data_IF_735012159494
#
_entry.id   IF_735012159494
#
_cell.length_a   1.000
_cell.length_b   1.000
_cell.length_c   1.000
_cell.angle_alpha   90.00
_cell.angle_beta   90.00
_cell.angle_gamma   90.00
#
_symmetry.space_group_name_H-M   'P 1'
#
loop_
_entity.id
_entity.type
_entity.pdbx_description
1 polymer ?
#
# COMPACT_ATOMS: atom_id res chain seq x y z
N UNK A 1 -5.91 -1.20 6.03
CA UNK A 1 -7.27 -1.14 6.89
C UNK A 1 -7.48 -2.47 7.89
N UNK A 2 -7.92 -2.34 9.10
CA UNK A 2 -8.05 -3.49 9.98
C UNK A 2 -8.75 -4.61 9.45
N UNK A 3 -8.59 -5.55 9.59
CA UNK A 3 -9.15 -6.72 10.00
C UNK A 3 -10.35 -7.06 10.43
N UNK A 4 -11.54 -7.39 10.47
CA UNK A 4 -12.31 -7.61 11.25
C UNK A 4 -12.51 -9.26 11.51
N UNK A 5 -11.77 -9.53 12.38
CA UNK A 5 -11.75 -10.54 12.76
C UNK A 5 -12.38 -11.30 13.09
N UNK A 6 -12.78 -12.89 12.62
CA UNK A 6 -14.06 -13.35 12.91
C UNK A 6 -14.47 -13.89 14.26
N UNK A 7 -15.46 -14.02 15.18
CA UNK A 7 -15.79 -13.71 16.63
C UNK A 7 -17.03 -14.73 16.61
N UNK A 8 -17.21 -14.88 17.81
CA UNK A 8 -18.59 -15.40 18.41
C UNK A 8 -18.55 -15.18 19.58
N UNK A 9 -20.05 -14.76 20.23
CA UNK A 9 -20.16 -14.27 21.31
C UNK A 9 -21.28 -15.65 21.73
N UNK A 10 -21.03 -15.83 23.02
CA UNK A 10 -21.26 -16.70 23.65
C UNK A 10 -21.80 -16.39 25.11
N UNK A 11 -23.21 -16.68 25.66
CA UNK A 11 -23.25 -15.32 27.26
C UNK A 11 -23.82 -16.65 28.12
N UNK A 12 -23.98 -16.32 29.41
CA UNK A 12 -24.33 -17.03 30.64
C UNK A 12 -25.74 -15.87 31.13
N UNK A 13 -25.88 -15.73 32.08
CA UNK A 13 -26.81 -15.21 33.00
C UNK A 13 -26.27 -13.77 33.42
N UNK A 14 -24.62 -14.30 33.87
CA UNK A 14 -23.69 -13.18 34.44
C UNK A 14 -22.53 -12.47 33.63
N UNK A 15 -22.33 -13.60 32.69
CA UNK A 15 -21.27 -13.21 31.66
C UNK A 15 -21.55 -13.30 30.28
N UNK A 16 -20.55 -12.65 29.94
CA UNK A 16 -20.10 -12.43 28.21
C UNK A 16 -18.70 -13.22 27.89
N UNK A 17 -18.97 -13.93 26.91
CA UNK A 17 -17.67 -14.56 26.46
C UNK A 17 -17.27 -14.32 24.71
N UNK A 18 -16.31 -13.75 24.59
CA UNK A 18 -16.05 -13.02 23.05
C UNK A 18 -14.97 -13.83 22.68
N UNK A 19 -15.29 -14.96 21.66
CA UNK A 19 -14.40 -16.00 21.29
C UNK A 19 -14.31 -15.02 19.85
N UNK A 20 -12.46 -14.82 19.71
CA UNK A 20 -11.80 -13.36 18.32
C UNK A 20 -11.01 -14.73 17.83
N UNK A 21 -11.37 -15.04 16.70
CA UNK A 21 -10.09 -15.90 15.52
C UNK A 21 -8.92 -14.97 15.48
N UNK A 22 -7.86 -15.37 15.67
CA UNK A 22 -6.62 -14.44 15.52
C UNK A 22 -5.43 -15.56 14.90
N UNK A 23 -5.62 -16.03 13.79
CA UNK A 23 -4.48 -16.42 13.24
C UNK A 23 -3.23 -16.08 12.35
N UNK A 24 -2.32 -16.88 13.12
CA UNK A 24 -0.45 -16.34 12.99
C UNK A 24 -0.18 -15.20 13.77
N UNK A 25 -0.79 -14.44 14.57
CA UNK A 25 -0.42 -13.40 15.26
C UNK A 25 0.53 -13.62 16.43
N UNK A 26 1.67 -13.35 16.50
CA UNK A 26 2.29 -12.89 17.58
C UNK A 26 1.97 -12.47 18.80
N UNK A 27 0.82 -12.92 19.86
CA UNK A 27 0.75 -12.56 20.90
C UNK A 27 1.31 -12.15 21.43
N UNK A 28 1.65 -10.59 21.78
CA UNK A 28 2.46 -9.73 22.78
C UNK A 28 1.62 -9.14 23.75
N UNK A 29 1.51 -9.41 24.95
CA UNK A 29 1.23 -8.89 26.28
C UNK A 29 1.29 -6.82 25.81
N UNK A 30 2.00 -6.84 25.10
CA UNK A 30 2.04 -5.01 24.45
C UNK A 30 1.18 -5.03 23.26
N UNK A 31 0.83 -5.62 22.48
CA UNK A 31 0.28 -5.68 21.00
C UNK A 31 -1.48 -6.05 21.58
N UNK A 32 -1.64 -6.32 22.54
CA UNK A 32 -3.11 -6.91 22.74
C UNK A 32 -3.83 -5.86 23.66
N UNK A 33 -4.47 -5.09 22.91
CA UNK A 33 -5.49 -4.40 23.49
C UNK A 33 -7.17 -4.46 23.92
N UNK A 34 -7.24 -4.80 24.94
CA UNK A 34 -9.10 -4.60 25.41
C UNK A 34 -9.44 -3.43 25.90
N UNK A 35 -10.57 -3.04 25.35
CA UNK A 35 -11.22 -2.09 26.59
C UNK A 35 -12.51 -2.03 26.57
N UNK A 36 -13.12 -1.80 27.51
CA UNK A 36 -14.81 -2.02 28.12
C UNK A 36 -14.99 -0.99 28.92
N UNK A 37 -16.00 -0.58 27.81
CA UNK A 37 -16.43 1.24 28.07
C UNK A 37 -17.77 0.86 27.97
N UNK A 38 -18.81 0.77 29.37
CA UNK A 38 -19.95 1.01 29.49
C UNK A 38 -20.31 -0.22 28.67
N UNK A 39 -21.25 -0.08 27.74
CA UNK A 39 -21.63 -0.65 26.32
C UNK A 39 -20.81 -1.08 25.52
N UNK A 40 -19.62 -0.11 25.43
CA UNK A 40 -18.88 -0.46 24.14
C UNK A 40 -17.42 -1.25 24.23
N UNK A 41 -17.56 -2.20 23.59
CA UNK A 41 -16.11 -2.92 23.51
C UNK A 41 -15.23 -3.06 22.64
N UNK A 42 -13.89 -2.37 22.54
CA UNK A 42 -12.55 -2.51 21.86
C UNK A 42 -11.84 -3.63 21.63
N UNK A 43 -11.73 -4.50 20.67
CA UNK A 43 -10.32 -4.37 20.74
C UNK A 43 -9.49 -4.37 19.73
N UNK A 44 -8.54 -4.75 20.05
CA UNK A 44 -7.35 -4.01 18.84
C UNK A 44 -6.38 -5.04 18.90
N UNK A 45 -5.99 -5.93 17.94
CA UNK A 45 -4.50 -6.68 17.71
C UNK A 45 -4.00 -6.30 16.91
N UNK A 46 -2.82 -5.73 15.94
CA UNK A 46 -2.32 -5.80 14.83
C UNK A 46 -2.65 -7.00 14.21
N UNK A 47 -3.32 -6.87 12.68
CA UNK A 47 -3.91 -6.11 11.94
C UNK A 47 -5.62 -5.93 12.15
N UNK A 48 -5.95 -7.05 13.60
CA UNK A 48 -7.43 -7.58 13.60
C UNK A 48 -7.94 -5.63 14.36
N UNK A 49 -8.80 -5.57 14.04
CA UNK A 49 -9.99 -4.56 15.15
C UNK A 49 -11.34 -5.05 14.70
N UNK A 50 -11.93 -4.94 16.54
CA UNK A 50 -13.09 -5.46 16.80
C UNK A 50 -14.08 -4.56 17.38
N UNK A 51 -14.91 -3.36 17.08
CA UNK A 51 -16.03 -2.96 18.16
C UNK A 51 -17.20 -3.38 17.87
N UNK A 52 -17.49 -3.52 19.35
CA UNK A 52 -19.04 -3.67 19.47
C UNK A 52 -19.70 -3.10 20.17
N UNK A 53 -20.82 -2.52 20.36
CA UNK A 53 -21.73 -1.78 21.32
C UNK A 53 -23.04 -2.74 21.62
N UNK A 54 -22.86 -3.37 22.78
CA UNK A 54 -24.18 -3.61 23.54
C UNK A 54 -25.03 -3.39 23.86
N UNK A 55 -26.36 -4.16 24.20
CA UNK A 55 -27.41 -3.70 24.54
C UNK A 55 -27.23 -2.74 25.69
N UNK A 56 -26.74 -3.61 27.14
CA UNK A 56 -26.84 -3.21 28.56
C UNK A 56 -25.01 -3.31 28.66
N UNK A 57 -24.48 -2.39 29.67
CA UNK A 57 -23.46 -2.13 29.95
C UNK A 57 -22.63 -3.18 30.93
N UNK A 58 -21.54 -3.18 30.87
CA UNK A 58 -20.57 -4.42 30.69
C UNK A 58 -19.73 -3.56 32.11
N UNK A 59 -19.48 -4.72 33.04
CA UNK A 59 -18.62 -4.30 34.26
C UNK A 59 -16.98 -4.47 34.11
N UNK A 60 -15.90 -3.69 34.26
CA UNK A 60 -14.84 -3.48 34.43
C UNK A 60 -14.23 -3.31 35.31
N UNK A 61 -14.46 -4.05 36.54
CA UNK A 61 -13.92 -3.32 37.73
C UNK A 61 -12.81 -4.06 38.40
N UNK A 62 -11.86 -4.06 38.99
CA UNK A 62 -10.47 -4.43 39.12
C UNK A 62 -10.46 -4.41 40.73
N UNK A 63 -11.16 -3.73 41.71
CA UNK A 63 -11.51 -3.56 43.03
C UNK A 63 -12.57 -4.84 43.35
N UNK A 64 -13.21 -5.48 42.05
CA UNK A 64 -14.65 -6.32 42.81
C UNK A 64 -13.55 -7.64 42.08
N UNK A 65 -12.94 -7.73 41.68
CA UNK A 65 -12.61 -8.55 40.76
C UNK A 65 -13.45 -9.26 39.73
N UNK A 66 -14.16 -8.61 39.23
CA UNK A 66 -15.29 -8.69 37.84
C UNK A 66 -14.44 -7.84 36.73
N UNK A 67 -12.96 -7.94 36.61
CA UNK A 67 -12.15 -7.62 35.20
C UNK A 67 -12.23 -8.23 34.13
N UNK A 68 -12.56 -7.72 32.98
CA UNK A 68 -12.09 -8.43 31.95
C UNK A 68 -11.37 -9.29 31.70
N UNK A 69 -11.04 -10.52 31.66
CA UNK A 69 -10.32 -11.76 31.26
C UNK A 69 -10.17 -11.99 30.00
N UNK A 70 -8.51 -11.56 29.54
CA UNK A 70 -8.42 -12.26 28.02
C UNK A 70 -7.53 -13.64 28.05
N UNK A 71 -7.67 -14.96 27.76
CA UNK A 71 -7.10 -15.89 27.34
C UNK A 71 -6.88 -16.14 25.63
N UNK A 72 -5.63 -16.41 25.75
CA UNK A 72 -4.96 -16.93 24.49
C UNK A 72 -4.51 -18.22 24.68
N UNK A 73 -5.36 -19.24 23.46
CA UNK A 73 -5.07 -20.25 23.23
C UNK A 73 -4.36 -20.36 21.73
N UNK A 74 -3.02 -20.56 21.32
CA UNK A 74 -2.31 -20.59 19.81
C UNK A 74 -2.70 -22.26 19.15
N UNK A 75 -2.92 -23.05 19.71
CA UNK A 75 -3.12 -24.73 19.78
C UNK A 75 -4.60 -24.96 18.68
N UNK A 76 -5.88 -23.95 19.38
CA UNK A 76 -7.03 -23.86 19.24
C UNK A 76 -7.28 -22.82 17.35
N UNK A 77 -7.53 -23.47 16.51
CA UNK A 77 -8.47 -22.97 15.12
C UNK A 77 -7.28 -21.90 14.80
N UNK A 78 -6.03 -22.46 14.70
CA UNK A 78 -5.05 -21.62 14.53
C UNK A 78 -4.44 -20.12 14.84
N UNK A 79 -5.14 -20.00 16.49
CA UNK A 79 -4.51 -18.77 17.47
C UNK A 79 -6.07 -18.48 17.90
N UNK A 80 -6.69 -18.26 19.01
CA UNK A 80 -7.55 -18.32 19.74
C UNK A 80 -7.45 -16.92 21.10
N UNK A 81 -8.58 -16.27 20.48
CA UNK A 81 -8.28 -15.37 22.07
C UNK A 81 -9.63 -15.39 22.47
N UNK A 82 -10.09 -15.64 23.73
CA UNK A 82 -11.11 -15.44 24.88
C UNK A 82 -11.11 -14.48 25.70
N UNK A 83 -12.25 -13.67 25.53
CA UNK A 83 -12.49 -12.65 26.13
C UNK A 83 -13.42 -13.06 27.18
N UNK A 84 -13.37 -12.81 28.60
CA UNK A 84 -14.99 -13.23 29.33
C UNK A 84 -14.83 -12.07 29.88
N UNK A 85 -16.05 -11.12 30.00
CA UNK A 85 -16.82 -9.83 30.72
C UNK A 85 -17.76 -9.99 31.48
N UNK A 86 -17.87 -9.42 32.43
CA UNK A 86 -19.07 -9.43 33.16
C UNK A 86 -19.99 -8.90 33.05
N UNK A 87 -21.39 -9.06 33.15
CA UNK A 87 -22.42 -8.28 32.70
C UNK A 87 -23.08 -7.08 33.87
N UNK A 88 -23.90 -5.95 34.19
CA UNK A 88 -23.77 -5.14 35.07
C UNK A 88 -24.94 -5.26 35.66
N UNK A 89 -25.56 -6.17 34.62
CA UNK A 89 -27.40 -6.61 34.98
C UNK A 89 -27.56 -8.43 34.62
N UNK A 90 -28.18 -9.05 35.61
CA UNK A 90 -27.81 -10.40 35.12
C UNK A 90 -29.20 -10.75 34.44
N UNK A 91 -29.36 -11.04 33.21
CA UNK A 91 -30.30 -10.80 32.26
C UNK A 91 -29.34 -11.76 30.72
N UNK A 92 -30.09 -12.44 30.31
CA UNK A 92 -29.85 -12.69 28.64
C UNK A 92 -30.44 -12.05 27.54
N UNK A 93 -29.30 -11.46 27.23
CA UNK A 93 -29.70 -10.44 25.69
C UNK A 93 -29.84 -11.35 24.88
N UNK A 94 -31.24 -10.68 23.74
CA UNK A 94 -31.57 -11.38 23.02
C UNK A 94 -30.87 -10.50 21.78
N UNK A 95 -30.42 -10.97 20.64
CA UNK A 95 -30.32 -10.72 19.48
C UNK A 95 -28.75 -10.85 19.23
N UNK A 96 -28.05 -11.09 20.24
CA UNK A 96 -26.70 -11.67 19.99
C UNK A 96 -26.15 -12.21 18.82
N UNK A 97 -26.70 -13.04 18.18
CA UNK A 97 -26.77 -13.32 16.82
C UNK A 97 -26.39 -12.41 15.93
N UNK A 98 -27.11 -11.21 15.64
CA UNK A 98 -27.31 -10.15 14.89
C UNK A 98 -26.18 -9.36 14.86
N UNK A 99 -24.81 -10.08 14.31
CA UNK A 99 -23.85 -8.99 14.81
C UNK A 99 -23.65 -7.48 13.82
N UNK A 100 -24.61 -7.70 12.97
CA UNK A 100 -24.55 -5.98 12.17
C UNK A 100 -25.29 -5.42 13.02
N UNK A 101 -26.03 -5.72 14.31
CA UNK A 101 -26.47 -4.82 14.88
C UNK A 101 -25.72 -4.39 16.16
N UNK A 102 -24.72 -5.52 16.45
CA UNK A 102 -23.24 -5.05 17.63
C UNK A 102 -22.50 -4.13 17.02
N UNK A 103 -21.93 -4.19 14.87
CA UNK A 103 -21.53 -3.00 14.70
C UNK A 103 -21.81 -1.88 14.65
N UNK A 104 -22.94 -1.52 14.72
CA UNK A 104 -23.55 -0.41 14.57
C UNK A 104 -22.77 0.46 15.52
N UNK A 105 -22.02 2.18 15.51
CA UNK A 105 -21.90 2.82 15.98
C UNK A 105 -23.00 3.65 15.82
N UNK A 106 -23.56 4.25 17.00
CA UNK A 106 -24.92 5.32 17.75
C UNK A 106 -24.61 6.59 16.53
N UNK A 107 -24.89 6.88 15.46
CA UNK A 107 -25.27 8.01 14.86
C UNK A 107 -26.48 8.38 14.09
N UNK A 108 -27.21 7.22 14.10
CA UNK A 108 -28.17 7.26 13.53
C UNK A 108 -29.84 6.73 14.21
N UNK A 109 -30.03 7.91 15.46
CA UNK A 109 -31.40 7.72 16.10
C UNK A 109 -31.88 8.67 16.97
N UNK A 110 -32.14 9.98 16.11
CA UNK A 110 -32.42 10.98 17.02
C UNK A 110 -32.48 12.18 15.85
N UNK A 111 -33.81 12.46 15.62
CA UNK A 111 -35.56 12.44 16.33
C UNK A 111 -36.44 13.00 15.01
N UNK A 112 -37.76 12.12 14.98
CA UNK A 112 -38.81 12.86 13.91
C UNK A 112 -39.42 13.76 14.98
N UNK A 113 -39.67 15.08 14.89
CA UNK A 113 -40.99 15.52 14.63
C UNK A 113 -41.03 17.32 14.72
N UNK A 114 -41.23 18.48 13.95
CA UNK A 114 -41.16 19.41 14.29
C UNK A 114 -41.65 20.36 13.12
N UNK A 115 -42.90 20.22 13.02
CA UNK A 115 -43.15 20.72 11.95
C UNK A 115 -43.05 22.78 12.72
N UNK A 116 -42.43 23.64 11.58
CA UNK A 116 -43.15 25.05 12.16
C UNK A 116 -42.97 25.58 10.54
N UNK A 117 -44.22 26.35 10.44
CA UNK A 117 -44.50 26.27 9.23
C UNK A 117 -44.23 28.21 8.92
N UNK A 118 -43.97 28.41 7.73
CA UNK A 118 -43.90 29.65 6.51
C UNK A 118 -43.36 30.63 7.30
N UNK A 119 -42.81 31.38 6.28
CA UNK A 119 -42.82 32.58 5.90
C UNK A 119 -42.03 33.24 4.04
N UNK A 120 -43.02 33.01 3.45
CA UNK A 120 -43.17 34.19 2.25
C UNK A 120 -41.87 35.19 1.59
N UNK A 121 -41.52 35.26 0.86
CA UNK A 121 -41.19 37.04 0.69
C UNK A 121 -40.65 36.77 -0.87
N UNK A 122 -41.68 36.38 -2.03
CA UNK A 122 -41.59 36.76 -3.36
C UNK A 122 -40.02 37.35 -3.93
N UNK A 123 -39.94 37.51 -5.04
CA UNK A 123 -40.09 37.60 -6.09
C UNK A 123 -39.19 37.88 -6.80
N UNK A 124 -39.22 36.66 -8.10
CA UNK A 124 -39.20 37.26 -9.49
C UNK A 124 -39.21 35.90 -10.34
N UNK A 125 -40.30 35.40 -10.99
CA UNK A 125 -40.61 35.26 -12.43
C UNK A 125 -39.40 35.02 -13.42
N UNK A 126 -39.15 33.68 -14.36
CA UNK A 126 -40.14 33.34 -14.86
C UNK A 126 -40.09 32.04 -15.94
N UNK A 127 -40.57 30.98 -15.81
CA UNK A 127 -41.06 30.45 -17.05
C UNK A 127 -40.11 29.38 -18.17
N UNK A 128 -40.49 28.00 -18.21
CA UNK A 128 -41.55 27.25 -18.41
C UNK A 128 -41.18 25.71 -18.61
N UNK A 129 -41.87 24.85 -17.83
CA UNK A 129 -42.61 24.27 -18.32
C UNK A 129 -42.14 22.62 -19.47
N UNK A 130 -41.70 21.10 -19.15
CA UNK A 130 -43.05 20.23 -19.49
C UNK A 130 -42.85 19.10 -18.52
N UNK A 131 -43.42 18.41 -18.19
CA UNK A 131 -44.39 16.87 -17.74
C UNK A 131 -43.29 15.79 -17.35
N UNK A 132 -43.64 15.06 -16.16
CA UNK A 132 -43.56 13.79 -15.94
C UNK A 132 -43.69 12.71 -16.59
N UNK A 133 -43.02 11.51 -16.62
CA UNK A 133 -43.59 10.18 -16.71
C UNK A 133 -42.79 9.18 -16.35
N UNK A 134 -43.08 8.08 -15.51
CA UNK A 134 -42.61 6.59 -15.60
C UNK A 134 -41.13 6.18 -15.34
N UNK A 135 -40.76 5.59 -14.13
CA UNK A 135 -40.58 4.06 -13.52
C UNK A 135 -40.49 3.07 -14.59
N UNK A 136 -39.06 2.46 -13.70
CA UNK A 136 -38.80 0.90 -13.86
C UNK A 136 -37.67 0.92 -12.94
N UNK A 137 -38.00 0.47 -11.79
CA UNK A 137 -36.54 -0.25 -10.56
C UNK A 137 -36.01 -0.98 -11.58
N UNK A 138 -34.71 -1.64 -11.37
CA UNK A 138 -33.65 -3.22 -11.31
C UNK A 138 -32.94 -2.41 -10.35
N UNK A 139 -33.20 -3.21 -9.40
CA UNK A 139 -31.99 -3.35 -7.71
C UNK A 139 -31.27 -4.24 -7.96
N UNK A 140 -29.94 -3.90 -8.24
CA UNK A 140 -29.13 -4.56 -8.08
C UNK A 140 -27.21 -3.81 -7.60
N UNK A 141 -27.09 -4.34 -6.03
CA UNK A 141 -26.13 -4.17 -5.40
C UNK A 141 -24.98 -4.49 -6.43
N UNK A 142 -23.88 -3.82 -6.01
CA UNK A 142 -22.68 -4.62 -6.05
C UNK A 142 -21.31 -3.62 -6.70
N UNK A 143 -20.64 -2.72 -5.16
CA UNK A 143 -19.39 -1.97 -6.00
C UNK A 143 -18.64 -1.87 -4.37
N UNK A 144 -17.59 -3.53 -4.81
CA UNK A 144 -16.34 -3.19 -4.53
C UNK A 144 -15.41 -2.04 -4.61
N UNK A 145 -14.37 -2.15 -3.72
CA UNK A 145 -13.80 -0.62 -3.36
C UNK A 145 -13.75 0.07 -5.15
N UNK A 146 -13.87 1.13 -5.38
CA UNK A 146 -13.27 2.04 -5.89
C UNK A 146 -12.53 3.10 -5.32
N UNK A 147 -11.16 3.13 -5.74
CA UNK A 147 -10.17 3.94 -5.12
C UNK A 147 -10.85 4.99 -5.27
N UNK A 148 -10.40 6.48 -4.31
CA UNK A 148 -11.21 7.70 -4.69
C UNK A 148 -10.59 8.21 -5.87
N UNK A 149 -11.68 8.43 -6.39
CA UNK A 149 -11.50 9.20 -7.94
C UNK A 149 -10.89 10.58 -7.76
N UNK A 150 -9.90 10.95 -8.86
CA UNK A 150 -8.64 11.45 -8.75
C UNK A 150 -9.64 13.08 -9.50
N UNK A 151 -10.96 12.67 -9.26
CA UNK A 151 -11.68 14.17 -10.19
C UNK A 151 -13.13 14.66 -9.37
N UNK A 152 -12.49 14.52 -8.09
CA UNK A 152 -13.58 15.46 -7.63
C UNK A 152 -12.84 16.81 -6.76
N UNK A 153 -12.74 18.01 -8.06
CA UNK A 153 -12.17 19.13 -7.47
C UNK A 153 -13.08 20.04 -6.67
N UNK A 154 -13.61 19.03 -5.47
CA UNK A 154 -13.56 20.25 -4.08
C UNK A 154 -12.32 19.81 -3.42
N UNK A 155 -11.12 21.03 -4.05
CA UNK A 155 -9.71 21.10 -3.50
C UNK A 155 -9.96 21.73 -1.96
N UNK A 156 -10.62 20.74 -0.77
CA UNK A 156 -10.44 21.33 0.44
C UNK A 156 -9.38 21.68 0.58
N UNK A 157 -8.57 23.60 1.18
CA UNK A 157 -7.78 23.45 1.09
C UNK A 157 -6.66 23.07 2.40
N UNK A 158 -7.51 22.60 3.08
CA UNK A 158 -6.30 21.63 4.35
C UNK A 158 -6.06 19.75 3.31
N UNK A 159 -6.46 19.57 1.78
CA UNK A 159 -5.60 18.45 1.02
C UNK A 159 -4.75 19.51 0.42
N UNK A 160 -4.37 20.35 0.01
CA UNK A 160 -3.84 20.84 -0.94
C UNK A 160 -2.34 21.33 0.21
N UNK A 161 -2.43 21.36 1.07
CA UNK A 161 -1.44 21.88 2.20
C UNK A 161 -0.64 20.72 1.82
N UNK A 162 -1.45 19.23 2.12
CA UNK A 162 -0.45 18.57 2.76
C UNK A 162 0.21 17.78 1.85
N UNK A 163 1.60 17.51 2.37
CA UNK A 163 2.70 16.85 1.38
C UNK A 163 1.95 15.77 0.39
N UNK A 164 2.23 15.56 -0.74
CA UNK A 164 2.03 15.27 -2.00
C UNK A 164 3.19 14.38 -2.18
N UNK A 165 3.05 13.64 -3.15
CA UNK A 165 4.02 12.05 -3.37
C UNK A 165 3.60 11.50 -4.52
N UNK A 166 4.44 10.13 -5.15
CA UNK A 166 4.35 9.02 -5.74
C UNK A 166 4.02 10.30 -6.89
N UNK A 167 3.40 9.48 -8.21
CA UNK A 167 3.35 9.62 -9.44
C UNK A 167 3.11 11.06 -9.56
N UNK A 168 3.42 12.05 -10.40
CA UNK A 168 3.05 12.97 -10.61
C UNK A 168 2.65 14.39 -9.07
N UNK A 169 3.15 13.32 -8.02
CA UNK A 169 2.50 14.43 -6.92
C UNK A 169 1.33 13.95 -6.85
N UNK A 170 0.59 12.83 -7.55
CA UNK A 170 -1.23 12.87 -7.30
C UNK A 170 -1.66 12.24 -6.07
N UNK A 171 -0.94 11.85 -5.19
CA UNK A 171 -1.00 11.09 -4.22
C UNK A 171 -0.81 11.46 -2.73
N UNK A 172 -1.61 12.05 -1.75
CA UNK A 172 -1.48 12.30 0.03
C UNK A 172 -2.28 11.35 0.49
N UNK A 173 -1.60 11.66 1.74
CA UNK A 173 -2.55 11.10 2.96
C UNK A 173 -3.11 9.35 2.78
N UNK A 174 -1.88 8.64 1.95
CA UNK A 174 -1.81 7.27 1.40
C UNK A 174 -1.65 6.31 2.91
N UNK A 175 -0.65 6.82 3.42
CA UNK A 175 -0.35 5.92 4.60
C UNK A 175 -1.16 6.12 5.65
N UNK A 176 -1.80 7.62 6.26
CA UNK A 176 -2.43 7.53 7.23
C UNK A 176 -4.38 7.09 6.67
N UNK A 177 -4.61 6.91 5.62
CA UNK A 177 -5.88 6.58 4.98
C UNK A 177 -6.07 5.24 5.18
N UNK A 178 -5.21 4.30 4.43
CA UNK A 178 -4.89 3.06 4.98
C UNK A 178 -4.36 2.56 6.56
N UNK A 179 -4.66 3.29 7.02
CA UNK A 179 -4.61 2.84 8.80
C UNK A 179 -3.61 2.06 9.04
N UNK A 180 -2.45 1.55 8.80
CA UNK A 180 -1.71 0.60 9.30
C UNK A 180 -0.28 1.73 9.32
N UNK A 181 -0.07 1.59 10.87
CA UNK A 181 1.08 2.40 11.49
C UNK A 181 2.09 1.69 10.92
N UNK A 182 2.50 0.40 10.21
CA UNK A 182 3.63 -0.16 9.75
C UNK A 182 3.64 -0.48 8.55
N UNK A 183 2.65 0.21 7.77
CA UNK A 183 3.29 -0.37 6.46
C UNK A 183 4.13 0.61 6.44
N UNK A 184 4.44 1.74 6.32
CA UNK A 184 5.53 2.80 6.05
C UNK A 184 6.43 1.97 6.69
N UNK A 185 6.96 1.54 7.77
CA UNK A 185 7.94 0.75 8.46
C UNK A 185 8.45 -0.07 7.11
N UNK A 186 7.27 -1.38 6.77
CA UNK A 186 7.35 -1.93 6.28
C UNK A 186 7.73 -2.17 4.86
N UNK A 187 7.35 -1.16 4.29
CA UNK A 187 7.65 -0.76 2.75
C UNK A 187 8.28 0.58 2.04
N UNK A 188 8.73 1.56 3.14
CA UNK A 188 9.14 2.55 2.64
C UNK A 188 9.84 2.98 3.73
N UNK A 189 11.34 3.39 3.68
CA UNK A 189 11.80 3.93 4.31
C UNK A 189 11.99 5.79 5.44
N UNK A 190 11.10 6.51 4.29
CA UNK A 190 10.87 7.49 5.07
C UNK A 190 9.62 7.46 5.88
N UNK A 191 9.90 7.58 7.25
CA UNK A 191 8.95 7.27 8.22
C UNK A 191 7.85 7.52 8.61
N UNK A 192 7.39 9.17 8.15
CA UNK A 192 5.97 9.69 8.13
C UNK A 192 6.28 10.78 6.52
N UNK A 193 5.77 9.72 5.90
CA UNK A 193 5.93 10.44 4.51
C UNK A 193 4.50 11.28 4.03
N UNK A 194 3.71 11.54 4.77
CA UNK A 194 2.14 12.12 4.98
C UNK A 194 2.87 13.31 5.69
N UNK A 195 3.70 14.02 6.17
CA UNK A 195 3.90 14.97 7.39
C UNK A 195 4.77 15.21 6.66
N UNK A 196 6.34 14.74 6.23
CA UNK A 196 7.33 15.37 5.42
C UNK A 196 7.35 15.58 4.15
N UNK A 197 7.67 16.90 4.36
CA UNK A 197 7.63 17.88 3.13
C UNK A 197 8.74 17.08 1.94
N UNK A 198 8.07 17.19 0.52
CA UNK A 198 9.47 17.18 -0.68
C UNK A 198 10.50 17.51 -0.13
N UNK A 199 10.84 18.64 0.07
CA UNK A 199 12.43 19.66 -0.04
C UNK A 199 13.37 18.88 0.66
N UNK A 200 12.41 18.47 2.08
CA UNK A 200 13.39 18.02 3.25
C UNK A 200 13.46 16.43 2.99
N UNK A 201 13.18 15.43 2.09
CA UNK A 201 13.48 14.36 2.09
C UNK A 201 14.29 13.58 1.77
N UNK A 202 14.92 14.42 0.70
CA UNK A 202 16.27 14.08 0.01
C UNK A 202 17.54 14.65 1.11
N UNK A 203 17.59 15.55 2.29
CA UNK A 203 18.41 15.51 3.39
C UNK A 203 18.39 14.53 4.33
N UNK A 204 17.08 14.33 4.67
CA UNK A 204 16.23 13.18 5.52
C UNK A 204 17.40 12.03 4.62
N UNK A 205 17.33 11.39 3.45
CA UNK A 205 17.90 10.28 2.86
C UNK A 205 19.20 10.35 2.90
N UNK A 206 19.89 11.73 2.87
CA UNK A 206 21.12 11.27 2.49
C UNK A 206 21.82 11.14 4.51
N UNK A 207 21.25 11.60 5.27
CA UNK A 207 21.78 11.60 7.05
C UNK A 207 21.49 10.09 7.19
N UNK A 208 20.44 9.30 6.72
CA UNK A 208 20.16 8.39 7.12
C UNK A 208 20.35 6.79 6.04
N UNK A 209 21.20 7.14 4.91
CA UNK A 209 22.07 6.17 4.15
C UNK A 209 23.41 6.38 5.14
N UNK A 210 24.05 7.85 5.69
CA UNK A 210 25.11 8.13 6.27
C UNK A 210 25.27 6.89 7.53
N UNK A 211 24.47 7.06 8.12
CA UNK A 211 24.02 6.50 9.35
C UNK A 211 23.99 4.85 8.92
N UNK A 212 23.36 4.52 8.06
CA UNK A 212 23.27 3.03 7.40
C UNK A 212 24.50 2.31 7.06
N UNK A 213 25.02 3.06 6.59
CA UNK A 213 26.36 2.92 6.09
C UNK A 213 27.44 2.03 6.99
N UNK A 214 27.66 0.77 6.70
CA UNK A 214 28.63 0.20 7.41
C UNK A 214 30.44 -0.37 6.82
N UNK A 215 31.11 0.03 6.80
CA UNK A 215 32.39 0.62 6.13
C UNK A 215 33.25 -1.01 6.56
N UNK A 216 33.22 -1.60 8.01
CA UNK A 216 33.46 -3.27 7.85
C UNK A 216 32.85 -4.11 7.07
N UNK A 217 31.49 -4.22 7.32
CA UNK A 217 30.59 -4.70 6.08
C UNK A 217 30.91 -4.36 4.42
N UNK A 218 31.32 -3.22 4.10
CA UNK A 218 31.91 -3.07 3.09
C UNK A 218 32.92 -3.10 2.53
N UNK A 219 33.70 -3.53 3.45
CA UNK A 219 35.32 -4.22 3.33
C UNK A 219 35.40 -5.66 3.49
N UNK A 220 34.62 -5.97 3.63
CA UNK A 220 34.48 -7.58 3.69
C UNK A 220 33.75 -7.57 2.41
N UNK A 221 32.62 -7.04 2.07
CA UNK A 221 32.18 -7.06 0.70
C UNK A 221 32.81 -6.93 -0.73
N UNK A 222 33.70 -6.11 -0.35
CA UNK A 222 35.12 -5.81 -1.51
C UNK A 222 35.74 -7.41 -1.66
N UNK A 223 36.06 -8.22 -1.07
CA UNK A 223 36.82 -9.52 -1.25
C UNK A 223 36.10 -10.43 -1.74
N UNK A 224 34.82 -10.78 -2.20
CA UNK A 224 33.70 -11.65 -2.45
C UNK A 224 34.38 -12.44 -3.59
N UNK A 225 34.96 -11.82 -4.64
CA UNK A 225 35.03 -12.10 -5.74
C UNK A 225 36.73 -12.55 -6.01
N UNK A 226 37.74 -11.87 -4.32
CA UNK A 226 39.20 -12.46 -4.60
C UNK A 226 39.65 -13.69 -3.86
N UNK A 227 38.53 -14.47 -2.89
CA UNK A 227 39.68 -15.46 -2.08
C UNK A 227 39.10 -16.44 -2.75
N UNK A 228 40.29 -16.95 -3.42
CA UNK A 228 40.27 -18.04 -4.19
C UNK A 228 41.96 -18.58 -2.85
N UNK A 229 41.98 -18.41 -1.67
CA UNK A 229 43.94 -18.91 -0.64
C UNK A 229 43.60 -20.32 -1.02
N UNK A 230 44.45 -21.25 -1.34
CA UNK A 230 44.69 -22.35 -1.11
C UNK A 230 43.64 -23.11 -0.52
N UNK A 231 43.58 -22.85 1.00
CA UNK A 231 42.65 -23.28 2.09
C UNK A 231 41.23 -23.10 2.04
N UNK A 232 40.55 -22.53 1.32
CA UNK A 232 39.51 -22.12 1.58
C UNK A 232 38.71 -21.57 0.02
N UNK A 233 38.36 -22.96 -0.38
CA UNK A 233 37.72 -23.35 -1.86
C UNK A 233 36.15 -23.10 -2.22
N UNK A 234 36.03 -21.65 -2.34
CA UNK A 234 34.74 -20.73 -2.55
C UNK A 234 34.59 -19.56 -1.74
N UNK A 235 34.58 -18.42 -3.13
CA UNK A 235 34.26 -17.76 -3.00
C UNK A 235 32.48 -17.83 -2.76
N UNK A 236 31.97 -16.50 -2.48
CA UNK A 236 30.66 -16.56 -2.00
C UNK A 236 29.72 -16.66 -3.53
N UNK A 237 28.88 -17.99 -3.45
CA UNK A 237 28.35 -18.63 -4.32
C UNK A 237 27.52 -17.54 -4.86
N UNK A 238 26.56 -16.85 -3.98
CA UNK A 238 25.30 -15.95 -4.60
C UNK A 238 25.91 -15.19 -5.07
N UNK A 239 27.24 -14.54 -4.56
CA UNK A 239 28.28 -12.92 -5.20
C UNK A 239 28.35 -13.90 -7.07
N UNK A 240 29.15 -14.77 -7.26
CA UNK A 240 29.52 -15.39 -8.27
C UNK A 240 28.53 -15.89 -9.35
N UNK A 241 27.84 -16.52 -8.73
CA UNK A 241 26.56 -16.63 -9.54
C UNK A 241 25.87 -15.37 -10.30
N UNK A 242 25.48 -14.36 -9.05
CA UNK A 242 24.88 -13.41 -10.03
C UNK A 242 26.07 -12.08 -10.78
N UNK A 243 27.31 -12.69 -10.56
CA UNK A 243 27.69 -11.82 -11.67
C UNK A 243 28.05 -12.81 -12.78
N UNK A 244 27.71 -13.92 -12.63
CA UNK A 244 27.80 -15.07 -14.06
C UNK A 244 26.40 -14.78 -15.11
N UNK A 245 25.32 -13.89 -14.04
CA UNK A 245 24.16 -14.04 -14.20
C UNK A 245 24.01 -13.01 -16.08
N UNK A 246 23.92 -13.14 -16.77
CA UNK A 246 23.32 -12.52 -17.97
C UNK A 246 22.26 -12.38 -18.57
N UNK A 247 21.68 -10.85 -18.39
CA UNK A 247 20.42 -10.45 -18.11
C UNK A 247 19.74 -10.81 -19.84
N UNK A 248 18.15 -10.67 -19.63
CA UNK A 248 17.68 -10.96 -20.71
C UNK A 248 17.84 -9.64 -21.84
N UNK A 249 18.08 -8.11 -21.17
CA UNK A 249 18.45 -7.00 -22.34
C UNK A 249 20.05 -7.29 -22.58
N UNK A 250 20.83 -7.96 -22.12
CA UNK A 250 21.97 -8.05 -22.73
C UNK A 250 22.06 -9.03 -23.98
N UNK A 251 21.39 -10.22 -23.83
CA UNK A 251 21.09 -11.23 -25.08
C UNK A 251 20.65 -10.94 -25.91
N UNK A 252 20.00 -10.20 -26.73
CA UNK A 252 19.39 -10.22 -28.06
C UNK A 252 18.62 -9.49 -28.43
N UNK A 253 19.65 -7.98 -27.84
CA UNK A 253 18.98 -6.57 -29.28
C UNK A 253 20.02 -5.30 -29.07
N UNK A 254 20.35 -5.23 -30.27
CA UNK A 254 21.26 -3.45 -30.70
C UNK A 254 20.16 -2.89 -30.16
N UNK A 255 20.90 -1.67 -29.89
CA UNK A 255 20.16 -0.38 -29.53
C UNK A 255 19.17 -0.12 -30.83
N UNK A 256 19.66 -0.50 -31.83
CA UNK A 256 18.89 0.38 -33.40
C UNK A 256 17.94 -0.85 -33.27
N UNK A 257 17.81 -2.14 -33.09
CA UNK A 257 16.72 -3.03 -33.24
C UNK A 257 15.54 -2.76 -31.94
N UNK A 258 15.89 -2.32 -30.89
CA UNK A 258 14.82 -1.68 -29.67
C UNK A 258 14.47 -0.58 -30.58
N UNK A 259 15.17 0.31 -30.89
CA UNK A 259 14.61 2.13 -31.53
C UNK A 259 13.66 1.51 -32.71
N UNK A 260 13.86 -0.01 -33.87
CA UNK A 260 12.98 0.27 -34.24
C UNK A 260 11.86 -1.00 -33.85
N UNK A 261 12.12 -1.64 -33.11
CA UNK A 261 10.92 -2.12 -32.43
C UNK A 261 10.23 -1.16 -31.77
N UNK A 262 10.72 -0.08 -30.84
CA UNK A 262 9.59 1.03 -30.26
C UNK A 262 9.14 2.01 -31.12
N UNK A 263 9.29 1.93 -32.19
CA UNK A 263 8.30 2.35 -33.53
C UNK A 263 7.16 1.56 -34.09
N UNK A 264 7.29 0.31 -33.85
CA UNK A 264 5.95 -0.57 -33.72
C UNK A 264 5.06 -0.47 -33.01
N UNK A 265 5.51 0.36 -31.70
CA UNK A 265 3.94 0.31 -30.80
C UNK A 265 3.36 1.67 -30.84
N UNK A 266 1.82 1.33 -31.02
CA UNK A 266 0.88 2.80 -30.97
C UNK A 266 0.25 3.05 -29.71
N UNK A 267 1.07 4.67 -29.64
CA UNK A 267 1.06 5.28 -28.32
C UNK A 267 -0.56 6.47 -29.03
N UNK A 268 -0.77 6.36 -29.69
CA UNK A 268 -2.46 7.39 -30.18
C UNK A 268 -3.44 6.72 -29.54
N UNK A 269 -3.58 7.33 -27.99
CA UNK A 269 -4.79 7.13 -27.61
C UNK A 269 -6.36 7.77 -27.90
N UNK A 270 -6.24 7.72 -29.25
CA UNK A 270 -7.12 8.48 -29.72
C UNK A 270 -7.95 7.12 -30.79
N UNK A 271 -7.26 5.89 -31.10
CA UNK A 271 -7.83 4.70 -31.39
C UNK A 271 -8.71 3.56 -31.16
N UNK A 272 -9.36 4.61 -30.35
CA UNK A 272 -10.86 3.75 -29.49
C UNK A 272 -11.83 3.49 -31.11
N UNK A 273 -11.60 4.04 -31.92
CA UNK A 273 -12.01 3.58 -33.54
C UNK A 273 -11.77 2.45 -34.37
N UNK A 274 -12.44 1.61 -34.12
CA UNK A 274 -13.00 0.52 -35.66
C UNK A 274 -11.43 0.06 -36.80
N UNK A 275 -10.83 -0.62 -36.54
CA UNK A 275 -10.60 -1.30 -38.05
C UNK A 275 -11.18 -2.85 -37.97
N UNK A 276 -11.89 -3.28 -38.64
CA UNK A 276 -12.21 -4.65 -38.76
C UNK A 276 -11.18 -5.49 -39.22
N UNK A 277 -11.09 -6.82 -38.87
CA UNK A 277 -10.16 -8.07 -39.55
C UNK A 277 -9.20 -7.73 -40.36
N UNK A 278 -8.03 -7.83 -39.46
CA UNK A 278 -6.29 -7.93 -39.88
C UNK A 278 -6.09 -8.97 -38.89
N UNK A 279 -5.43 -10.14 -39.32
CA UNK A 279 -4.22 -11.03 -38.61
C UNK A 279 -2.98 -10.52 -38.17
N UNK A 280 -3.27 -9.44 -37.20
CA UNK A 280 -1.02 -9.56 -36.84
C UNK A 280 -0.69 -10.56 -36.66
N UNK A 281 0.00 -10.84 -38.04
CA UNK A 281 0.89 -12.20 -37.78
C UNK A 281 2.17 -11.90 -36.65
N UNK A 282 2.34 -13.19 -35.90
CA UNK A 282 2.98 -13.43 -35.19
C UNK A 282 4.51 -12.88 -35.14
N UNK A 283 4.46 -11.89 -36.42
CA UNK A 283 5.99 -12.20 -35.83
C UNK A 283 6.35 -10.33 -36.24
N UNK A 284 4.94 -9.37 -36.37
CA UNK A 284 5.31 -7.71 -35.94
C UNK A 284 4.82 -7.10 -34.89
N UNK A 285 4.38 -8.30 -33.40
CA UNK A 285 4.02 -7.79 -32.30
C UNK A 285 5.55 -7.23 -31.69
N UNK A 286 5.66 -5.77 -30.70
CA UNK A 286 6.49 -5.27 -30.13
C UNK A 286 6.73 -6.28 -28.86
N UNK A 287 5.92 -6.55 -28.15
CA UNK A 287 5.94 -7.86 -26.89
C UNK A 287 5.40 -9.04 -27.52
N UNK A 288 5.65 -10.02 -27.00
CA UNK A 288 5.17 -11.42 -26.69
C UNK A 288 3.56 -11.45 -26.31
N UNK A 289 3.06 -12.79 -26.41
CA UNK A 289 1.47 -12.69 -26.29
C UNK A 289 1.57 -12.69 -24.51
N UNK A 290 2.96 -13.43 -24.22
CA UNK A 290 2.91 -13.54 -22.41
C UNK A 290 2.86 -12.19 -21.76
N UNK A 291 3.89 -11.07 -22.81
CA UNK A 291 4.06 -10.10 -22.02
C UNK A 291 2.88 -8.97 -22.51
N UNK A 292 2.28 -9.39 -23.01
CA UNK A 292 0.92 -8.26 -23.39
C UNK A 292 -0.08 -8.51 -22.36
N UNK A 293 -0.69 -9.68 -22.68
CA UNK A 293 -1.25 -10.40 -21.11
C UNK A 293 -0.93 -10.28 -20.24
N UNK A 294 0.23 -10.11 -19.56
CA UNK A 294 0.42 -9.27 -18.55
C UNK A 294 0.38 -8.13 -18.21
N UNK A 295 0.65 -7.20 -19.37
CA UNK A 295 0.32 -5.75 -19.27
C UNK A 295 -0.81 -5.15 -19.32
N UNK A 296 -1.99 -5.99 -19.56
CA UNK A 296 -3.23 -6.05 -19.66
C UNK A 296 -4.11 -6.03 -18.40
N UNK A 297 -3.29 -6.99 -17.32
CA UNK A 297 -3.83 -6.85 -15.95
C UNK A 297 -3.32 -5.83 -15.10
N UNK A 298 -2.34 -4.97 -15.58
CA UNK A 298 -2.09 -3.25 -14.98
C UNK A 298 -3.51 -2.83 -15.09
N UNK A 299 -3.81 -2.43 -13.71
CA UNK A 299 -4.82 -1.37 -13.51
C UNK A 299 -4.57 -0.30 -14.05
N UNK A 300 -5.33 0.27 -15.36
CA UNK A 300 -5.30 1.99 -15.65
C UNK A 300 -6.22 2.94 -15.00
N UNK A 301 -6.99 2.53 -13.70
CA UNK A 301 -7.92 3.33 -13.42
C UNK A 301 -7.27 4.62 -12.41
N UNK A 302 -5.60 4.21 -11.73
CA UNK A 302 -5.36 5.00 -10.92
C UNK A 302 -4.33 6.28 -12.00
N UNK A 303 -3.97 6.12 -13.21
CA UNK A 303 -3.76 7.16 -13.94
C UNK A 303 -4.40 8.88 -14.60
N UNK A 304 -3.95 9.81 -13.70
CA UNK A 304 -4.57 10.98 -14.16
C UNK A 304 -4.69 10.79 -15.59
N UNK A 305 -6.17 10.87 -16.16
CA UNK A 305 -6.57 10.97 -17.48
C UNK A 305 -6.33 12.32 -18.18
N UNK A 306 -5.97 13.24 -18.19
CA UNK A 306 -6.26 14.08 -18.48
C UNK A 306 -5.54 16.05 -18.20
N UNK A 307 -4.40 15.22 -18.27
CA UNK A 307 -3.17 16.31 -18.54
C UNK A 307 -1.99 16.40 -19.36
N UNK A 308 -1.70 17.07 -20.44
CA UNK A 308 -0.74 16.93 -20.63
C UNK A 308 0.50 16.99 -20.12
N UNK A 309 1.51 16.10 -20.14
CA UNK A 309 2.48 16.16 -19.29
C UNK A 309 3.75 17.08 -19.55
N UNK A 310 3.84 18.28 -18.84
CA UNK A 310 4.90 18.77 -19.45
C UNK A 310 6.54 18.46 -19.48
N UNK A 311 7.17 19.38 -20.42
CA UNK A 311 8.49 18.46 -20.62
C UNK A 311 9.35 18.74 -19.32
N UNK A 312 9.35 19.28 -18.27
CA UNK A 312 10.01 19.08 -17.09
C UNK A 312 9.68 18.10 -16.41
N UNK A 313 8.45 17.59 -16.41
CA UNK A 313 7.91 16.60 -15.37
C UNK A 313 8.25 15.32 -16.35
N UNK A 314 8.29 15.19 -17.36
CA UNK A 314 9.15 14.16 -18.16
C UNK A 314 10.00 13.58 -17.89
N UNK A 315 11.44 14.87 -17.80
CA UNK A 315 12.67 14.87 -17.42
C UNK A 315 12.59 14.34 -16.04
N UNK A 316 11.57 14.70 -15.30
CA UNK A 316 11.29 14.32 -13.45
C UNK A 316 11.51 12.68 -13.92
N UNK A 317 10.21 12.46 -14.16
CA UNK A 317 9.97 11.08 -14.74
C UNK A 317 10.60 9.75 -15.14
N UNK A 318 11.83 10.46 -16.30
CA UNK A 318 12.41 9.95 -16.72
C UNK A 318 13.89 9.53 -15.79
N UNK A 319 14.26 10.49 -15.00
CA UNK A 319 14.87 10.45 -13.69
C UNK A 319 14.94 9.28 -12.71
N UNK A 320 13.34 9.19 -12.38
CA UNK A 320 12.56 8.38 -11.78
C UNK A 320 12.65 6.61 -12.45
N UNK A 321 12.52 6.89 -13.66
CA UNK A 321 12.22 5.85 -14.26
C UNK A 321 13.79 4.88 -14.41
N UNK A 322 14.72 5.93 -14.08
CA UNK A 322 16.44 5.48 -13.83
C UNK A 322 16.45 4.66 -12.69
N UNK A 323 15.93 5.20 -11.83
CA UNK A 323 16.10 4.36 -10.34
C UNK A 323 15.34 3.66 -10.20
N UNK A 324 14.59 3.41 -11.03
CA UNK A 324 13.32 1.50 -10.44
C UNK A 324 13.74 0.84 -11.46
N UNK A 325 14.45 1.28 -12.70
CA UNK A 325 15.00 0.59 -13.86
C UNK A 325 16.35 -0.14 -12.69
N UNK A 326 17.04 0.57 -12.49
CA UNK A 326 18.43 0.42 -11.38
C UNK A 326 18.01 -0.66 -10.29
N UNK A 327 17.16 -0.44 -9.63
CA UNK A 327 16.30 -1.52 -8.85
C UNK A 327 15.76 -3.13 -9.13
N UNK A 328 15.33 -3.05 -10.64
CA UNK A 328 14.64 -3.81 -11.12
C UNK A 328 15.96 -4.75 -11.59
N UNK A 329 17.05 -4.11 -12.36
CA UNK A 329 18.29 -4.97 -12.71
C UNK A 329 19.38 -5.71 -12.01
N UNK A 330 19.10 -4.90 -10.86
CA UNK A 330 19.67 -5.50 -9.64
C UNK A 330 19.07 -6.66 -9.07
N UNK A 331 18.05 -6.70 -8.73
CA UNK A 331 17.34 -7.58 -8.43
C UNK A 331 17.69 -8.88 -9.15
N UNK A 332 16.84 -8.82 -10.09
CA UNK A 332 16.81 -9.89 -11.68
C UNK A 332 18.25 -10.57 -11.71
N UNK A 333 19.25 -9.75 -11.85
CA UNK A 333 20.69 -10.09 -11.51
C UNK A 333 21.15 -11.14 -10.47
N UNK A 334 20.55 -10.96 -9.19
CA UNK A 334 20.63 -11.69 -7.98
C UNK A 334 19.70 -12.57 -7.74
N UNK A 335 18.63 -12.77 -8.19
CA UNK A 335 17.48 -13.65 -8.43
C UNK A 335 17.61 -14.12 -9.85
N UNK A 336 18.19 -14.42 -10.51
CA UNK A 336 18.43 -15.32 -12.10
C UNK A 336 17.24 -15.02 -12.48
N UNK A 337 16.86 -13.47 -12.87
CA UNK A 337 15.57 -13.21 -13.30
C UNK A 337 14.07 -14.33 -12.91
N UNK A 338 14.22 -14.37 -11.64
CA UNK A 338 12.93 -15.17 -10.68
C UNK A 338 12.69 -14.38 -9.40
N UNK A 339 11.66 -13.45 -9.61
CA UNK A 339 11.88 -12.61 -8.17
C UNK A 339 11.59 -13.17 -7.06
N UNK A 340 12.10 -13.52 -5.78
CA UNK A 340 11.73 -13.74 -4.40
C UNK A 340 10.90 -13.01 -3.39
N UNK A 341 10.57 -13.39 -2.31
CA UNK A 341 10.21 -12.90 -1.32
C UNK A 341 10.79 -11.52 -1.15
N UNK A 342 12.05 -11.27 -1.51
CA UNK A 342 13.31 -9.81 -1.00
C UNK A 342 12.88 -9.69 -2.02
N UNK A 343 12.40 -9.74 -3.43
CA UNK A 343 12.30 -8.56 -4.51
C UNK A 343 11.29 -7.29 -4.08
N UNK A 344 10.66 -7.60 -2.96
CA UNK A 344 9.76 -6.92 -2.85
C UNK A 344 10.28 -5.52 -1.67
N UNK A 345 11.36 -6.02 -1.15
CA UNK A 345 11.77 -5.00 -0.58
C UNK A 345 13.12 -4.39 -1.41
N UNK A 346 13.82 -5.77 -2.25
CA UNK A 346 15.24 -5.28 -2.53
C UNK A 346 15.12 -4.02 -4.35
N UNK A 347 14.10 -4.00 -5.01
CA UNK A 347 13.42 -2.94 -5.78
C UNK A 347 13.44 -1.65 -4.81
N UNK A 348 12.42 -1.66 -4.15
CA UNK A 348 12.06 0.17 -3.47
C UNK A 348 13.34 0.62 -2.54
N UNK A 349 14.04 -0.64 -1.86
CA UNK A 349 15.04 0.13 -0.86
C UNK A 349 16.20 0.57 -2.12
N UNK A 350 16.08 0.14 -2.80
CA UNK A 350 17.64 0.57 -4.20
C UNK A 350 16.82 1.64 -4.94
N UNK A 351 15.65 2.07 -5.33
CA UNK A 351 15.19 3.03 -6.01
C UNK A 351 14.61 4.53 -4.59
N UNK A 352 15.29 5.44 -4.59
CA UNK A 352 15.03 6.65 -3.83
C UNK A 352 13.85 7.63 -4.21
N UNK A 353 12.82 6.96 -5.22
CA UNK A 353 11.75 7.37 -5.63
C UNK A 353 10.46 6.33 -4.75
N UNK A 354 11.14 5.47 -4.81
CA UNK A 354 9.99 4.27 -4.12
C UNK A 354 10.31 4.42 -2.27
N UNK A 355 11.10 4.63 -2.32
CA UNK A 355 11.79 4.23 -0.49
C UNK A 355 11.33 5.67 0.14
N UNK A 356 11.90 6.94 -0.50
CA UNK A 356 11.78 8.27 0.18
C UNK A 356 10.62 9.30 -0.97
N UNK A 357 10.13 8.34 -1.45
CA UNK A 357 9.04 9.47 -2.30
C UNK A 357 9.97 10.64 -3.23
N UNK A 358 11.11 10.59 -3.55
CA UNK A 358 12.01 11.72 -4.16
C UNK A 358 11.40 12.12 -5.39
N UNK A 359 11.65 13.53 -5.24
CA UNK A 359 11.18 14.14 -6.76
C UNK A 359 12.46 14.49 -7.63
N UNK A 360 12.80 14.17 -8.58
CA UNK A 360 13.69 14.90 -9.25
C UNK A 360 13.42 15.83 -10.10
N UNK A 361 14.47 16.89 -9.82
CA UNK A 361 14.02 18.89 -10.57
C UNK A 361 15.05 18.68 -11.36
N UNK A 362 14.63 18.17 -12.48
CA UNK A 362 15.74 18.84 -13.63
C UNK A 362 16.01 20.03 -14.09
N UNK A 363 17.04 20.94 -14.31
CA UNK A 363 18.14 20.65 -14.99
C UNK A 363 19.46 20.22 -13.35
N UNK A 364 18.60 20.67 -12.02
CA UNK A 364 19.37 20.27 -10.61
C UNK A 364 19.82 19.11 -10.76
N UNK A 365 19.31 18.13 -10.54
CA UNK A 365 19.56 16.50 -10.90
C UNK A 365 19.80 16.24 -12.07
N UNK A 366 20.83 15.36 -12.33
CA UNK A 366 21.38 14.85 -13.62
C UNK A 366 21.34 13.32 -13.02
N UNK A 367 21.37 12.79 -14.28
CA UNK A 367 21.67 11.30 -14.64
C UNK A 367 22.61 10.39 -13.82
N UNK A 368 23.65 11.46 -13.79
CA UNK A 368 24.62 10.57 -12.91
C UNK A 368 24.41 10.96 -11.29
N UNK A 369 23.82 12.19 -10.94
CA UNK A 369 23.35 12.33 -9.55
C UNK A 369 22.24 10.82 -8.63
N UNK A 370 21.59 10.64 -9.92
CA UNK A 370 20.35 9.48 -9.61
C UNK A 370 21.14 7.90 -9.86
N UNK A 371 22.13 7.80 -10.63
CA UNK A 371 23.18 6.85 -10.56
C UNK A 371 23.68 6.77 -9.70
N UNK A 372 24.34 7.77 -8.74
CA UNK A 372 24.91 7.72 -7.70
C UNK A 372 24.39 7.77 -6.61
N UNK A 373 23.33 7.74 -6.37
CA UNK A 373 22.28 7.66 -5.28
C UNK A 373 21.97 5.96 -5.10
N UNK A 374 21.95 5.45 -6.37
CA UNK A 374 21.18 3.83 -6.26
C UNK A 374 22.06 3.20 -6.24
N UNK A 375 23.75 3.89 -6.52
CA UNK A 375 25.03 2.98 -6.42
C UNK A 375 25.11 3.24 -4.75
N UNK A 376 25.01 4.09 -4.04
CA UNK A 376 25.45 4.29 -2.81
C UNK A 376 24.20 3.58 -1.85
N UNK A 377 23.22 3.21 -2.39
CA UNK A 377 22.10 2.25 -1.66
C UNK A 377 22.65 0.57 -2.35
N UNK A 378 22.76 0.19 -3.20
CA UNK A 378 23.67 -0.81 -3.56
C UNK A 378 24.38 -1.02 -2.86
N UNK A 379 25.46 -0.39 -1.61
CA UNK A 379 26.63 -0.73 -0.70
C UNK A 379 25.77 -0.57 0.68
N UNK A 380 24.42 -0.01 0.62
CA UNK A 380 24.40 0.02 2.23
C UNK A 380 23.76 -1.31 2.44
N UNK A 381 21.73 -0.76 1.62
CA UNK A 381 20.85 -2.21 1.92
C UNK A 381 20.92 -3.68 1.84
N UNK A 382 21.42 -4.11 0.68
CA UNK A 382 21.26 -5.58 0.10
C UNK A 382 22.25 -6.17 0.24
N UNK A 383 22.14 -7.88 0.20
CA UNK A 383 22.71 -8.63 0.92
C UNK A 383 24.34 -8.64 0.25
N UNK A 384 24.32 -8.09 -1.36
CA UNK A 384 25.74 -8.01 -1.99
C UNK A 384 26.11 -6.45 -1.78
N UNK A 385 27.07 -5.93 -1.25
CA UNK A 385 27.35 -4.71 -1.23
C UNK A 385 28.70 -4.19 -1.91
N UNK A 386 28.72 -4.67 -2.86
CA UNK A 386 30.22 -4.29 -3.91
C UNK A 386 29.27 -3.42 -5.37
N UNK A 387 30.76 -2.86 -5.12
CA UNK A 387 30.50 -1.98 -6.17
C UNK A 387 30.86 -2.13 -7.93
N UNK A 388 31.82 -3.27 -7.83
CA UNK A 388 32.27 -3.96 -9.13
C UNK A 388 30.68 -4.54 -9.55
N UNK A 389 29.82 -5.41 -8.72
CA UNK A 389 28.59 -6.05 -8.84
C UNK A 389 27.66 -4.69 -9.49
N UNK A 390 27.42 -3.77 -8.49
CA UNK A 390 26.62 -2.66 -8.77
C UNK A 390 26.82 -1.75 -10.41
N UNK A 391 28.32 -2.02 -10.80
CA UNK A 391 28.05 -1.73 -11.86
C UNK A 391 27.96 -2.48 -12.78
N UNK A 392 27.57 -3.53 -12.91
CA UNK A 392 27.56 -4.59 -13.94
C UNK A 392 25.77 -4.27 -14.78
#
# INVERSE_FOLDING_TARGET
MPITPRFSLSQTASTLVVTIRVPHVRVSVSAVEVVVDGKDFHFYSPPYLLRLTFPSNLVDDAESGREAKAVFDPSKDDGTLTVTAHKEEEAIWEDLDLLGKLMQTSASSEGSMGKNTISVLSSTDNEDVVEEMRSGTVSGGDAAGTPPNPGNEETDIASALKPHYGFLSSFHSVFAAYGRNGLSEDCVELPDPDETASEERRSLRLDAEGDKFDEERYLGDVFLGEEEDEDNDGGDMIYEEAVRMVPIWQKNSSIDEITQGIGKLNTDDNACSVNQGGCATEGDAFFSSEETHLLATISTAILPTKHPIESAQCDSLLLGLTDLLFGYAYDHRTTFGDPTVESQWTCPILSPTLSWFEQYNAPYDSLQDVLRWCMRRSLIYPYIRSYSFARL
#
